data_IF_151216335028
#
_entry.id   IF_151216335028
#
_cell.length_a   1.000
_cell.length_b   1.000
_cell.length_c   1.000
_cell.angle_alpha   90.00
_cell.angle_beta   90.00
_cell.angle_gamma   90.00
#
_symmetry.space_group_name_H-M   'P 1'
#
loop_
_entity.id
_entity.type
_entity.pdbx_description
1 polymer ?
#
# COMPACT_ATOMS: atom_id res chain seq x y z
N UNK A 1 13.75 12.65 6.64
CA UNK A 1 13.92 11.92 5.28
C UNK A 1 12.21 11.81 4.68
N UNK A 2 12.72 12.36 3.04
CA UNK A 2 11.51 12.70 2.18
C UNK A 2 10.67 11.19 2.07
N UNK A 3 9.57 11.24 1.62
CA UNK A 3 9.08 10.03 0.62
C UNK A 3 9.76 9.44 -0.15
N UNK A 4 11.22 10.59 -1.01
CA UNK A 4 11.28 10.06 -2.42
C UNK A 4 12.76 9.82 -1.99
N UNK A 5 13.47 9.85 -0.53
CA UNK A 5 14.73 9.05 -0.48
C UNK A 5 14.18 7.73 0.31
N UNK A 6 12.90 7.31 0.56
CA UNK A 6 12.38 6.28 0.86
C UNK A 6 12.39 5.21 -0.60
N UNK A 7 11.77 5.78 -1.49
CA UNK A 7 11.63 5.58 -2.95
C UNK A 7 12.73 4.82 -3.35
N UNK A 8 13.85 5.03 -3.55
CA UNK A 8 15.50 4.81 -3.35
C UNK A 8 15.92 3.75 -2.48
N UNK A 9 15.60 3.60 -1.39
CA UNK A 9 15.67 2.55 -0.89
C UNK A 9 14.87 1.40 -0.81
N UNK A 10 13.75 1.61 -1.19
CA UNK A 10 13.26 0.31 -1.40
C UNK A 10 13.19 -0.39 -3.11
N UNK A 11 13.45 0.83 -4.01
CA UNK A 11 14.04 0.32 -4.97
C UNK A 11 15.44 -0.54 -5.36
N UNK A 12 15.78 -1.42 -4.77
CA UNK A 12 16.87 -2.32 -4.51
C UNK A 12 16.40 -3.34 -3.85
N UNK A 13 15.35 -3.52 -3.12
CA UNK A 13 14.98 -4.50 -2.70
C UNK A 13 13.61 -5.33 -3.50
N UNK A 14 13.60 -6.39 -4.10
CA UNK A 14 12.11 -7.03 -4.65
C UNK A 14 11.74 -7.61 -3.76
N UNK A 15 11.96 -7.61 -2.66
CA UNK A 15 11.00 -8.25 -1.08
C UNK A 15 10.20 -7.36 -0.66
N UNK A 16 10.41 -6.47 -1.18
CA UNK A 16 9.49 -4.86 -0.85
C UNK A 16 8.98 -4.82 -2.13
N UNK A 17 8.84 -5.57 -3.69
CA UNK A 17 8.28 -5.01 -4.39
C UNK A 17 7.05 -5.58 -4.36
N UNK A 18 5.86 -5.04 -4.93
CA UNK A 18 4.74 -5.43 -5.32
C UNK A 18 4.60 -5.16 -6.83
N UNK A 19 3.74 -6.35 -7.70
CA UNK A 19 2.69 -6.03 -8.89
C UNK A 19 1.48 -5.86 -9.04
N UNK A 20 1.04 -4.68 -9.58
CA UNK A 20 -0.60 -5.03 -9.59
C UNK A 20 -0.89 -5.83 -10.49
N UNK A 21 -2.05 -6.29 -9.95
CA UNK A 21 -2.78 -7.60 -11.80
C UNK A 21 -3.09 -6.63 -13.03
N UNK A 22 -2.85 -6.88 -13.73
CA UNK A 22 -3.40 -6.56 -15.01
C UNK A 22 -4.82 -6.78 -15.08
N UNK A 23 -5.14 -7.67 -14.90
CA UNK A 23 -6.49 -8.20 -15.04
C UNK A 23 -6.73 -9.21 -13.14
N UNK A 24 -8.30 -8.84 -13.02
CA UNK A 24 -9.15 -9.12 -12.13
C UNK A 24 -8.18 -8.81 -10.47
N UNK A 25 -8.39 -9.30 -9.52
CA UNK A 25 -8.15 -9.42 -8.02
C UNK A 25 -6.61 -9.96 -7.87
N UNK A 26 -6.12 -9.59 -7.15
CA UNK A 26 -4.67 -9.81 -6.37
C UNK A 26 -4.06 -9.54 -4.95
N UNK A 27 -3.92 -10.51 -4.28
CA UNK A 27 -3.37 -10.26 -2.62
C UNK A 27 -2.06 -9.71 -3.13
N UNK A 28 -1.95 -8.36 -2.71
CA UNK A 28 -0.48 -8.11 -2.66
C UNK A 28 0.09 -8.30 -1.40
N UNK A 29 -0.43 -7.64 -0.30
CA UNK A 29 -0.03 -7.84 0.92
C UNK A 29 -0.85 -9.27 1.87
N UNK A 30 -1.07 -10.36 1.74
CA UNK A 30 -1.71 -11.04 2.60
C UNK A 30 -1.77 -10.41 4.20
N UNK A 31 -0.58 -10.37 4.59
CA UNK A 31 -0.40 -10.45 5.93
C UNK A 31 1.28 -9.32 6.07
N UNK A 32 0.98 -8.13 6.03
CA UNK A 32 1.70 -7.29 6.61
C UNK A 32 1.85 -6.63 7.70
N UNK A 33 2.96 -6.06 8.26
CA UNK A 33 2.85 -5.43 9.55
C UNK A 33 3.23 -4.31 9.90
N UNK A 34 2.44 -2.92 10.77
CA UNK A 34 2.72 -1.77 10.73
C UNK A 34 2.92 -1.02 12.10
N UNK A 35 3.29 -0.23 12.41
CA UNK A 35 3.45 0.12 14.12
C UNK A 35 4.64 -0.43 14.76
N UNK A 36 4.17 -0.43 16.01
CA UNK A 36 5.17 -0.43 17.44
C UNK A 36 7.04 0.09 16.76
N UNK A 37 8.08 -0.98 16.60
CA UNK A 37 9.07 -0.50 15.91
C UNK A 37 9.79 0.11 14.84
N UNK A 38 8.25 -0.39 14.05
CA UNK A 38 8.15 0.11 12.24
C UNK A 38 7.14 0.89 12.45
N UNK A 39 7.12 1.87 12.23
CA UNK A 39 6.19 2.60 11.98
C UNK A 39 5.64 2.62 10.85
N UNK A 40 6.32 2.20 10.06
CA UNK A 40 5.51 1.95 8.64
C UNK A 40 6.11 0.85 8.15
N UNK A 41 4.66 -0.33 7.40
CA UNK A 41 5.49 -1.14 6.20
C UNK A 41 5.49 -0.12 4.79
N UNK A 42 6.50 0.03 4.10
CA UNK A 42 6.73 0.82 3.08
C UNK A 42 7.28 -0.39 1.84
N UNK A 43 6.29 -0.43 0.52
CA UNK A 43 6.52 -1.11 -0.41
C UNK A 43 6.74 0.18 -1.75
N UNK A 44 7.11 -0.68 -2.57
CA UNK A 44 7.23 -0.39 -4.06
C UNK A 44 6.31 -1.02 -5.31
N UNK A 45 5.29 -0.35 -5.49
CA UNK A 45 4.32 -0.48 -6.40
C UNK A 45 4.39 -0.45 -7.57
N UNK A 46 4.64 -1.36 -8.43
CA UNK A 46 4.73 -1.55 -10.16
C UNK A 46 3.78 -1.78 -10.56
N UNK A 47 3.35 -0.72 -11.24
CA UNK A 47 1.94 -0.88 -12.33
C UNK A 47 2.61 -0.79 -14.10
N UNK A 48 2.42 -1.65 -14.49
CA UNK A 48 2.39 -2.47 -15.50
C UNK A 48 1.74 -1.84 -16.56
N UNK A 49 0.36 -1.89 -16.60
CA UNK A 49 -0.82 -1.14 -17.49
C UNK A 49 -1.22 0.03 -17.07
N UNK A 50 -1.60 0.91 -17.50
CA UNK A 50 -1.92 2.02 -17.37
C UNK A 50 -3.47 2.01 -16.67
N UNK A 51 -4.08 1.88 -15.73
CA UNK A 51 -5.85 1.97 -15.75
C UNK A 51 -6.43 2.13 -14.19
N UNK A 52 -7.59 1.87 -14.18
CA UNK A 52 -8.40 2.21 -12.97
C UNK A 52 -8.02 0.80 -11.98
N UNK A 53 -8.18 0.77 -10.83
CA UNK A 53 -7.48 -0.37 -9.29
C UNK A 53 -8.15 0.28 -8.70
N UNK A 54 -8.69 -0.76 -7.82
CA UNK A 54 -9.84 -0.44 -6.40
C UNK A 54 -8.42 -1.60 -5.30
N UNK A 55 -8.32 -0.35 -4.55
CA UNK A 55 -7.59 -1.03 -3.27
C UNK A 55 -8.40 -1.14 -2.70
N UNK A 56 -7.79 -2.80 -1.50
CA UNK A 56 -8.97 -2.45 -0.24
C UNK A 56 -7.91 -3.00 0.76
N UNK A 57 -8.31 -2.51 1.96
CA UNK A 57 -7.35 -2.91 3.19
C UNK A 57 -7.81 -2.94 4.47
N UNK A 58 -7.41 -4.19 4.82
CA UNK A 58 -8.06 -4.83 6.06
C UNK A 58 -7.51 -4.70 7.38
N UNK A 59 -7.65 -4.09 8.47
CA UNK A 59 -7.09 -4.18 9.63
C UNK A 59 -7.34 -5.30 10.40
N UNK A 60 -6.70 -5.76 11.00
CA UNK A 60 -6.82 -7.03 11.77
C UNK A 60 -6.75 -6.80 13.06
N UNK A 61 -5.43 -6.25 13.61
CA UNK A 61 -5.08 -6.08 15.08
C UNK A 61 -5.55 -4.99 15.63
N UNK A 62 -5.11 -3.71 14.79
CA UNK A 62 -5.02 -2.61 15.30
C UNK A 62 -6.00 -1.32 13.73
N UNK A 63 -5.44 0.10 14.21
CA UNK A 63 -5.78 0.78 13.28
C UNK A 63 -4.62 1.06 12.27
N UNK A 64 -4.92 1.02 10.71
CA UNK A 64 -4.15 1.18 9.62
C UNK A 64 -4.30 2.41 8.59
N UNK A 65 -3.62 3.04 8.14
CA UNK A 65 -3.54 4.50 6.85
C UNK A 65 -2.35 4.11 5.98
N UNK A 66 -3.73 3.19 5.12
CA UNK A 66 -2.43 3.28 3.59
C UNK A 66 -2.37 4.68 2.69
N UNK A 67 -1.10 4.45 2.04
CA UNK A 67 -0.66 5.98 1.67
C UNK A 67 -0.19 5.61 0.27
N UNK A 68 -0.49 5.98 -0.74
CA UNK A 68 -0.01 5.56 -2.14
C UNK A 68 0.47 6.90 -2.47
N UNK A 69 1.69 6.96 -3.04
CA UNK A 69 2.80 8.23 -3.65
C UNK A 69 3.41 8.09 -4.73
N UNK A 70 3.30 8.92 -5.66
CA UNK A 70 3.84 9.32 -7.02
C UNK A 70 5.27 9.46 -6.70
N UNK A 71 6.03 8.86 -8.13
CA UNK A 71 7.31 9.00 -8.33
C UNK A 71 7.72 10.15 -7.55
N UNK A 72 6.83 11.69 -7.84
CA UNK A 72 7.31 12.69 -7.31
C UNK A 72 6.97 13.06 -5.96
N UNK A 73 6.89 12.00 -5.27
CA UNK A 73 6.55 12.31 -3.34
C UNK A 73 5.25 12.49 -3.12
N UNK A 74 4.64 13.07 -4.28
CA UNK A 74 3.10 13.70 -3.76
C UNK A 74 2.24 12.34 -3.91
N UNK A 75 1.27 12.31 -2.56
CA UNK A 75 0.34 11.48 -1.80
C UNK A 75 -0.80 11.84 -3.20
N UNK A 76 -1.38 10.71 -3.59
CA UNK A 76 -2.33 10.66 -4.35
C UNK A 76 -3.29 9.17 -3.96
N UNK A 77 -3.01 8.89 -3.01
CA UNK A 77 -4.60 8.25 -2.02
C UNK A 77 -4.13 8.33 -0.42
N UNK A 78 -5.53 8.24 -0.20
CA UNK A 78 -5.13 7.63 2.01
C UNK A 78 -6.29 6.83 1.73
N UNK A 79 -5.96 6.25 2.44
CA UNK A 79 -7.05 5.53 3.21
C UNK A 79 -7.05 4.50 4.01
N UNK A 80 -7.88 4.50 5.34
CA UNK A 80 -7.51 4.41 6.89
C UNK A 80 -8.40 3.03 6.98
N UNK A 81 -7.82 2.22 7.90
CA UNK A 81 -9.15 0.68 8.00
C UNK A 81 -8.95 0.62 9.55
N UNK A 82 -9.66 0.38 10.58
CA UNK A 82 -9.99 0.09 11.58
C UNK A 82 -10.46 -1.12 12.00
N UNK A 83 -9.61 -2.28 12.74
CA UNK A 83 -9.97 -3.65 13.03
C UNK A 83 -11.26 -4.02 13.35
N UNK A 84 -12.18 -5.39 13.21
CA UNK A 84 -13.17 -5.69 13.43
C UNK A 84 -14.13 -4.85 12.22
N UNK A 85 -13.94 -3.75 11.82
CA UNK A 85 -14.70 -3.11 10.77
C UNK A 85 -14.77 -3.70 9.08
N UNK A 86 -15.69 -3.51 8.26
CA UNK A 86 -15.58 -4.53 6.43
C UNK A 86 -14.44 -3.50 5.92
N UNK A 87 -13.97 -4.59 5.05
CA UNK A 87 -12.84 -4.31 4.35
C UNK A 87 -13.02 -2.26 3.58
N UNK A 88 -11.71 -1.52 3.94
CA UNK A 88 -11.99 -0.17 3.51
C UNK A 88 -11.50 0.00 2.28
N UNK A 89 -12.29 0.38 1.19
CA UNK A 89 -11.79 0.77 -0.25
C UNK A 89 -11.67 1.99 -1.23
N UNK A 90 -10.63 2.05 -1.46
CA UNK A 90 -10.50 3.19 -2.65
C UNK A 90 -10.25 2.49 -3.90
N UNK A 91 -10.77 3.31 -5.22
CA UNK A 91 -10.73 3.37 -6.49
C UNK A 91 -9.63 4.36 -6.89
N UNK A 92 -8.37 4.28 -7.74
CA UNK A 92 -7.62 5.36 -8.33
C UNK A 92 -7.09 4.89 -9.43
N UNK A 93 -7.16 5.90 -10.52
CA UNK A 93 -6.32 5.56 -11.75
C UNK A 93 -4.94 5.92 -11.89
N UNK A 94 -3.96 4.64 -12.29
CA UNK A 94 -2.42 4.74 -11.90
C UNK A 94 -2.09 4.64 -13.51
N UNK A 95 -1.01 5.48 -14.08
CA UNK A 95 -0.29 5.09 -15.41
C UNK A 95 0.54 4.43 -14.92
N UNK A 96 1.51 3.33 -15.99
CA UNK A 96 2.35 2.91 -15.98
C UNK A 96 3.47 3.48 -15.64
N UNK A 97 3.82 2.71 -14.38
CA UNK A 97 5.64 3.37 -13.76
C UNK A 97 5.55 2.77 -12.24
N UNK A 98 6.77 3.31 -11.21
CA UNK A 98 6.72 2.89 -9.94
C UNK A 98 6.13 4.28 -8.75
N UNK A 99 5.80 3.42 -7.73
CA UNK A 99 5.06 4.14 -7.25
C UNK A 99 5.66 3.52 -5.36
N UNK A 100 5.04 4.92 -4.92
CA UNK A 100 5.86 4.43 -3.04
C UNK A 100 4.20 4.25 -2.87
N UNK A 101 4.46 3.09 -1.57
CA UNK A 101 3.49 2.57 -0.67
C UNK A 101 3.81 2.49 0.68
N UNK A 102 2.99 3.27 1.49
CA UNK A 102 2.88 3.18 2.64
C UNK A 102 1.65 2.63 3.84
N UNK A 103 1.92 1.61 4.53
CA UNK A 103 0.69 1.49 5.60
C UNK A 103 1.83 1.39 7.04
N UNK A 104 0.92 2.38 7.59
CA UNK A 104 1.15 3.15 8.92
C UNK A 104 0.43 2.76 10.51
N UNK A 105 1.08 2.46 11.21
CA UNK A 105 -0.06 2.56 12.59
C UNK A 105 0.63 3.19 13.53
N UNK A 106 -0.01 4.32 14.36
CA UNK A 106 0.32 4.88 15.33
C UNK A 106 0.26 4.52 16.85
N UNK A 107 -0.18 2.63 16.57
CA UNK A 107 -0.03 1.87 17.98
C UNK A 107 0.94 1.57 18.42
N UNK A 108 1.44 1.56 19.31
CA UNK A 108 2.44 0.89 20.52
C UNK A 108 2.78 -0.10 19.65
N UNK A 109 2.60 -1.48 19.70
CA UNK A 109 1.86 -2.85 19.21
C UNK A 109 2.15 -3.15 17.59
N UNK A 110 3.18 -3.83 17.37
CA UNK A 110 2.65 -4.30 16.08
C UNK A 110 1.12 -4.59 15.65
N UNK A 111 0.79 -3.89 14.47
CA UNK A 111 -0.42 -3.81 14.14
C UNK A 111 -0.49 -4.94 12.71
N UNK A 112 -1.33 -6.01 12.46
CA UNK A 112 -1.19 -6.61 11.44
C UNK A 112 -2.47 -6.20 10.19
N UNK A 113 -2.30 -6.34 9.33
CA UNK A 113 -3.27 -5.77 7.84
C UNK A 113 -3.06 -6.58 6.46
N UNK A 114 -4.23 -6.56 5.92
CA UNK A 114 -4.09 -7.55 4.40
C UNK A 114 -4.35 -6.30 3.19
N UNK A 115 -3.26 -6.22 2.26
CA UNK A 115 -3.87 -5.20 1.10
C UNK A 115 -4.18 -6.79 -0.17
N UNK A 116 -5.49 -5.91 -0.76
CA UNK A 116 -5.94 -6.49 -1.68
C UNK A 116 -5.78 -5.47 -2.96
N UNK A 117 -5.50 -5.98 -4.70
CA UNK A 117 -5.31 -4.79 -5.24
C UNK A 117 -6.82 -5.80 -6.44
N UNK A 118 -7.27 -4.96 -7.02
CA UNK A 118 -8.12 -5.07 -8.26
C UNK A 118 -7.98 -4.12 -9.41
N UNK A 119 -7.45 -5.05 -10.85
CA UNK A 119 -7.68 -3.93 -11.69
C UNK A 119 -8.76 -4.27 -12.83
N UNK A 120 -9.59 -3.00 -12.27
CA UNK A 120 -10.92 -2.59 -13.11
C UNK A 120 -11.08 -2.88 -15.04
N UNK A 121 -11.78 -3.61 -15.36
CA UNK A 121 -11.20 -3.58 -16.92
C UNK A 121 -11.62 -2.10 -17.53
#
# INVERSE_FOLDING_TARGET
>A
MTGEDELKLIGKNARFELSLPETGARELVPRGIAGGRMLADWRRLVVSATGRYLFRLRAETGPVRLELFAPNGRSLLRLQAEPGAEEESCAIELARGSYALSVQSDASDPTAYALLATAAP
#
